data_IF_907174690453
#
_entry.id   IF_907174690453
#
_cell.length_a   1.000
_cell.length_b   1.000
_cell.length_c   1.000
_cell.angle_alpha   90.00
_cell.angle_beta   90.00
_cell.angle_gamma   90.00
#
_symmetry.space_group_name_H-M   'P 1'
#
loop_
_entity.id
_entity.type
_entity.pdbx_description
1 polymer ?
#
# COMPACT_ATOMS: atom_id res chain seq x y z
N UNK A 1 18.74 2.15 40.95
CA UNK A 1 17.97 1.37 40.64
C UNK A 1 17.88 1.57 38.85
N UNK A 2 18.83 0.20 38.40
CA UNK A 2 19.15 0.51 37.40
C UNK A 2 17.98 -0.16 36.48
N UNK A 3 17.00 0.45 35.49
CA UNK A 3 16.43 0.00 34.67
C UNK A 3 16.69 -0.99 33.30
N UNK A 4 17.07 -2.18 33.81
CA UNK A 4 17.46 -2.90 32.79
C UNK A 4 16.56 -2.98 31.29
N UNK A 5 17.26 -1.94 30.68
CA UNK A 5 16.98 -1.66 29.29
C UNK A 5 17.06 -3.34 27.99
N UNK A 6 16.12 -4.30 28.29
CA UNK A 6 16.36 -5.35 27.65
C UNK A 6 16.17 -4.94 26.25
N UNK A 7 16.85 -5.07 25.32
CA UNK A 7 16.80 -4.68 24.09
C UNK A 7 16.70 -6.09 23.10
N UNK A 8 15.67 -6.00 22.34
CA UNK A 8 15.38 -7.49 21.74
C UNK A 8 16.07 -7.43 20.22
N UNK A 9 17.18 -7.58 20.51
CA UNK A 9 17.45 -7.94 18.60
C UNK A 9 17.08 -8.86 17.75
N UNK A 10 16.20 -8.56 16.72
CA UNK A 10 15.74 -9.63 15.94
C UNK A 10 16.29 -9.66 14.94
N UNK A 11 17.52 -10.43 14.23
CA UNK A 11 18.12 -10.74 13.36
C UNK A 11 18.26 -11.55 12.60
N UNK A 12 17.10 -10.60 11.26
CA UNK A 12 17.20 -12.02 10.23
C UNK A 12 18.08 -11.53 8.88
N UNK A 13 18.50 -12.70 8.46
CA UNK A 13 19.97 -12.78 7.41
C UNK A 13 19.54 -13.59 6.15
N UNK A 14 19.65 -12.87 5.07
CA UNK A 14 18.85 -11.77 4.56
C UNK A 14 17.96 -12.12 3.73
N UNK A 15 16.90 -12.27 4.31
CA UNK A 15 15.43 -12.56 3.44
C UNK A 15 15.24 -11.88 2.22
N UNK A 16 16.10 -10.59 1.92
CA UNK A 16 15.49 -10.36 0.50
C UNK A 16 16.68 -8.87 0.71
N UNK A 17 16.33 -8.11 -0.67
CA UNK A 17 16.36 -6.84 -0.85
C UNK A 17 15.20 -5.90 -0.77
N UNK A 18 15.86 -4.39 -0.33
CA UNK A 18 14.72 -3.45 -0.64
C UNK A 18 14.12 -3.52 -1.85
N UNK A 19 12.55 -3.12 -1.66
CA UNK A 19 11.59 -3.04 -3.17
C UNK A 19 11.86 -2.43 -4.07
N UNK A 20 12.54 -0.98 -3.91
CA UNK A 20 13.35 -0.03 -4.73
C UNK A 20 13.95 -1.26 -6.05
N UNK A 21 14.86 -2.39 -5.44
CA UNK A 21 15.22 -3.02 -6.48
C UNK A 21 14.82 -3.90 -7.37
N UNK A 22 13.62 -3.61 -7.39
CA UNK A 22 12.97 -4.57 -8.35
C UNK A 22 13.64 -4.23 -9.65
N UNK A 23 13.72 -5.54 -10.70
CA UNK A 23 14.30 -5.72 -12.17
C UNK A 23 13.55 -4.97 -13.06
N UNK A 24 12.20 -5.58 -13.39
CA UNK A 24 11.27 -5.25 -14.29
C UNK A 24 10.03 -4.32 -13.84
N UNK A 25 8.96 -4.01 -14.06
CA UNK A 25 7.40 -3.72 -13.88
C UNK A 25 6.67 -5.44 -13.48
N UNK A 26 7.14 -6.76 -14.26
CA UNK A 26 6.74 -7.43 -13.86
C UNK A 26 6.76 -8.32 -12.65
N UNK A 27 8.15 -7.72 -12.13
CA UNK A 27 8.71 -8.36 -11.12
C UNK A 27 8.02 -7.31 -9.69
N UNK A 28 7.95 -5.94 -9.79
CA UNK A 28 7.57 -5.25 -8.92
C UNK A 28 5.91 -5.41 -8.48
N UNK A 29 4.79 -5.84 -9.61
CA UNK A 29 3.41 -6.17 -9.98
C UNK A 29 3.58 -7.52 -9.18
N UNK A 30 4.44 -8.33 -9.14
CA UNK A 30 4.59 -9.92 -8.78
C UNK A 30 4.75 -9.54 -7.12
N UNK A 31 5.69 -8.96 -6.26
CA UNK A 31 6.17 -8.67 -4.93
C UNK A 31 5.40 -8.01 -4.96
N UNK A 32 4.37 -7.18 -5.22
CA UNK A 32 3.09 -6.59 -4.79
C UNK A 32 2.26 -7.29 -4.29
N UNK A 33 1.36 -8.23 -5.30
CA UNK A 33 0.77 -9.24 -5.35
C UNK A 33 1.22 -10.08 -4.50
N UNK A 34 2.24 -10.50 -4.19
CA UNK A 34 2.84 -11.45 -3.09
C UNK A 34 2.62 -10.75 -1.46
N UNK A 35 2.93 -9.14 -1.38
CA UNK A 35 2.74 -8.76 -0.26
C UNK A 35 0.65 -8.78 -0.17
N UNK A 36 0.50 -8.96 -0.11
CA UNK A 36 -0.91 -8.44 -0.26
C UNK A 36 -1.69 -9.50 -0.33
N UNK A 37 -0.96 -10.66 -0.82
CA UNK A 37 -1.46 -11.97 -0.51
C UNK A 37 -0.84 -12.31 1.19
N UNK A 38 -0.05 -11.91 1.08
CA UNK A 38 0.59 -12.30 2.97
C UNK A 38 -0.29 -11.50 3.92
N UNK A 39 -0.79 -10.28 3.57
CA UNK A 39 -1.44 -9.39 4.57
C UNK A 39 -2.99 -9.76 4.50
N UNK A 40 -3.60 -10.62 3.35
CA UNK A 40 -4.75 -11.18 3.50
C UNK A 40 -4.37 -12.04 4.66
N UNK A 41 -3.91 -13.20 4.50
CA UNK A 41 -3.50 -14.15 5.30
C UNK A 41 -3.20 -13.83 6.86
N UNK A 42 -2.24 -12.75 6.98
CA UNK A 42 -2.12 -12.10 8.29
C UNK A 42 -3.65 -11.64 8.80
N UNK A 43 -4.42 -10.88 8.37
CA UNK A 43 -5.30 -10.07 8.81
C UNK A 43 -6.55 -11.50 8.94
N UNK A 44 -6.91 -12.60 8.14
CA UNK A 44 -7.69 -13.64 8.14
C UNK A 44 -7.78 -14.81 8.74
N UNK A 45 -6.18 -15.02 8.56
CA UNK A 45 -5.96 -16.45 9.38
C UNK A 45 -4.93 -15.67 10.70
N UNK A 46 -4.56 -14.65 11.19
CA UNK A 46 -3.82 -14.44 12.09
C UNK A 46 -4.19 -13.28 12.82
N UNK A 47 -5.63 -12.99 12.19
CA UNK A 47 -6.15 -11.66 13.41
C UNK A 47 -5.73 -10.49 13.17
N UNK A 48 -4.32 -10.44 12.55
CA UNK A 48 -3.34 -9.52 12.71
C UNK A 48 -3.85 -8.39 11.62
N UNK A 49 -3.76 -7.01 12.09
CA UNK A 49 -3.99 -5.80 11.35
C UNK A 49 -2.40 -4.93 11.37
N UNK A 50 -1.96 -4.84 10.13
CA UNK A 50 -0.38 -4.24 9.73
C UNK A 50 -0.23 -3.06 10.36
N UNK A 51 -1.23 -2.00 10.26
CA UNK A 51 -1.15 -0.67 10.05
C UNK A 51 -0.42 0.02 9.39
N UNK A 52 0.98 -0.20 9.00
CA UNK A 52 1.89 0.76 8.15
C UNK A 52 2.34 -0.49 6.89
N UNK A 53 1.49 -0.30 6.11
CA UNK A 53 2.29 -0.67 4.32
C UNK A 53 2.46 0.29 4.17
N UNK A 54 3.83 0.08 4.04
CA UNK A 54 5.00 1.07 3.33
C UNK A 54 6.00 0.27 2.22
N UNK A 55 6.39 1.25 1.63
CA UNK A 55 7.55 0.50 0.42
C UNK A 55 8.82 -0.03 1.61
N UNK A 56 9.43 0.29 2.53
CA UNK A 56 10.56 -0.02 3.63
C UNK A 56 9.90 -1.35 3.80
N UNK A 57 8.66 -1.93 4.17
CA UNK A 57 7.94 -2.89 4.86
C UNK A 57 7.50 -3.53 3.91
N UNK A 58 7.99 -3.97 2.49
CA UNK A 58 8.37 -5.00 1.48
C UNK A 58 9.42 -4.99 0.93
N UNK A 59 9.93 -6.05 0.93
CA UNK A 59 11.39 -6.83 0.66
C UNK A 59 11.25 -7.90 -0.60
N UNK A 60 11.75 -7.87 -1.32
CA UNK A 60 12.01 -8.66 -2.64
C UNK A 60 12.92 -9.83 -1.99
N UNK A 61 12.38 -11.46 -1.81
CA UNK A 61 13.34 -12.04 -1.19
C UNK A 61 14.28 -12.87 -2.43
N UNK A 62 15.90 -13.03 -2.30
CA UNK A 62 16.86 -13.06 -3.03
C UNK A 62 17.15 -14.63 -3.63
N UNK A 63 15.98 -15.85 -2.82
CA UNK A 63 15.81 -16.92 -3.46
C UNK A 63 15.39 -17.07 -4.86
N UNK A 64 13.94 -16.51 -4.77
CA UNK A 64 12.86 -16.40 -5.41
C UNK A 64 11.77 -15.14 -6.36
N UNK A 65 12.50 -13.96 -5.91
CA UNK A 65 12.24 -12.89 -6.05
C UNK A 65 10.98 -12.69 -6.09
N UNK A 66 9.95 -13.31 -5.25
CA UNK A 66 8.89 -13.57 -4.60
C UNK A 66 8.83 -12.33 -3.39
N UNK A 67 7.63 -11.39 -3.04
CA UNK A 67 7.45 -10.44 -2.31
C UNK A 67 7.32 -10.95 -0.99
N UNK A 68 8.03 -10.74 0.17
CA UNK A 68 7.24 -10.59 1.57
C UNK A 68 7.50 -9.63 2.17
N UNK A 69 6.19 -9.61 2.92
CA UNK A 69 5.57 -8.07 4.06
C UNK A 69 6.27 -8.32 5.25
N UNK A 70 7.05 -7.60 6.00
CA UNK A 70 7.89 -7.30 6.85
C UNK A 70 7.54 -6.74 7.52
N UNK A 71 7.94 -6.23 9.03
CA UNK A 71 7.66 -5.36 9.92
C UNK A 71 6.38 -5.09 11.03
N UNK A 72 5.92 -6.25 11.82
CA UNK A 72 4.91 -5.85 12.40
C UNK A 72 5.31 -5.34 13.66
N UNK A 73 5.67 -4.14 14.37
CA UNK A 73 6.06 -3.49 15.44
C UNK A 73 5.03 -3.01 15.69
N UNK A 74 4.12 -2.21 14.94
CA UNK A 74 2.72 -1.37 15.36
C UNK A 74 1.52 -2.22 14.90
N UNK A 75 1.59 -3.29 14.53
CA UNK A 75 0.77 -4.00 14.36
C UNK A 75 -0.30 -4.54 15.37
N UNK A 76 -1.48 -4.84 14.91
CA UNK A 76 -2.53 -5.08 16.68
C UNK A 76 -3.06 -6.21 16.15
N UNK A 77 -2.82 -7.26 17.45
CA UNK A 77 -3.62 -8.82 16.84
C UNK A 77 -5.36 -8.11 17.44
N UNK A 78 -5.80 -8.06 16.54
CA UNK A 78 -7.80 -8.04 16.59
C UNK A 78 -8.19 -9.19 17.60
N UNK A 79 -7.97 -9.92 18.08
CA UNK A 79 -7.75 -10.81 18.95
C UNK A 79 -8.41 -10.77 20.18
N UNK A 80 -7.12 -9.72 20.52
CA UNK A 80 -7.14 -9.04 22.03
C UNK A 80 -7.02 -7.61 22.07
N UNK A 81 -7.22 -6.84 20.99
CA UNK A 81 -7.06 -5.28 20.99
C UNK A 81 -8.10 -5.11 20.08
N UNK A 82 -8.85 -3.99 19.93
CA UNK A 82 -9.53 -3.00 18.61
C UNK A 82 -8.08 -1.85 18.78
N UNK A 83 -8.26 -1.34 17.45
CA UNK A 83 -7.59 -0.22 16.98
C UNK A 83 -7.80 1.47 18.11
N UNK A 84 -7.58 1.87 18.23
CA UNK A 84 -7.80 3.19 19.09
C UNK A 84 -7.21 4.53 17.99
N UNK A 85 -8.80 5.13 17.99
CA UNK A 85 -8.42 6.28 17.24
C UNK A 85 -7.40 7.61 17.94
N UNK A 86 -6.44 7.19 18.52
CA UNK A 86 -5.32 8.17 19.46
C UNK A 86 -4.03 7.61 19.10
N UNK A 87 -4.00 6.07 18.98
CA UNK A 87 -3.06 5.82 18.05
C UNK A 87 -2.32 5.96 16.32
N UNK A 88 -2.14 6.83 15.90
CA UNK A 88 -1.81 7.29 14.65
C UNK A 88 -0.45 6.80 14.39
N UNK A 89 -0.50 5.30 13.84
CA UNK A 89 1.10 4.93 13.18
C UNK A 89 0.75 4.74 11.66
N UNK A 90 2.15 4.80 11.04
CA UNK A 90 1.74 4.57 9.88
C UNK A 90 2.62 5.85 8.89
N UNK A 91 3.48 5.14 7.56
CA UNK A 91 4.22 6.27 6.89
C UNK A 91 3.57 7.22 5.87
N UNK A 92 3.50 8.09 6.30
CA UNK A 92 2.49 9.33 5.34
C UNK A 92 2.41 9.32 3.99
N UNK A 93 3.28 9.33 3.38
CA UNK A 93 2.68 9.05 1.87
C UNK A 93 2.19 7.05 1.44
N UNK A 94 2.14 6.81 2.17
CA UNK A 94 1.48 5.37 1.89
C UNK A 94 0.16 5.46 2.82
N UNK A 95 0.27 6.53 3.83
CA UNK A 95 -0.94 6.42 4.66
C UNK A 95 -2.45 6.66 4.29
N UNK A 96 -3.58 5.55 4.30
CA UNK A 96 -5.07 6.04 3.71
C UNK A 96 -5.89 7.10 3.80
N UNK A 97 -6.24 7.77 2.98
CA UNK A 97 -6.90 8.87 3.11
C UNK A 97 -7.69 9.26 4.31
N UNK A 98 -8.17 8.09 5.03
CA UNK A 98 -9.01 7.92 6.05
C UNK A 98 -8.49 8.20 7.40
N UNK A 99 -7.32 7.56 7.04
CA UNK A 99 -6.02 7.73 8.15
C UNK A 99 -5.41 9.13 8.97
N UNK A 100 -5.22 9.37 7.19
CA UNK A 100 -4.78 11.04 7.38
C UNK A 100 -5.65 12.22 8.09
N UNK A 101 -7.21 11.52 7.80
CA UNK A 101 -8.01 12.68 8.64
C UNK A 101 -8.43 11.91 9.85
N UNK A 102 -7.76 11.18 10.64
CA UNK A 102 -7.84 10.53 11.92
C UNK A 102 -8.64 9.45 12.14
N UNK A 103 -9.41 8.85 11.48
CA UNK A 103 -9.86 7.70 11.74
C UNK A 103 -9.34 6.50 12.17
N UNK A 104 -9.95 5.79 13.23
CA UNK A 104 -9.19 4.38 13.08
C UNK A 104 -9.34 3.19 12.49
N UNK A 105 -7.60 2.78 12.33
CA UNK A 105 -7.36 1.82 11.52
C UNK A 105 -8.44 0.55 11.09
N UNK A 106 -8.61 0.04 9.81
CA UNK A 106 -8.93 -0.98 9.57
C UNK A 106 -8.32 -2.02 8.39
N UNK A 107 -8.81 -2.75 8.04
CA UNK A 107 -8.19 -3.53 6.92
C UNK A 107 -7.89 -3.04 5.34
N UNK A 108 -9.42 -1.89 5.36
CA UNK A 108 -9.45 -1.29 3.92
C UNK A 108 -8.25 -0.29 3.89
N UNK A 109 -7.94 0.34 4.91
CA UNK A 109 -6.91 1.35 4.74
C UNK A 109 -5.56 0.76 4.75
N UNK A 110 -5.11 -0.87 5.33
CA UNK A 110 -3.97 -1.62 4.73
C UNK A 110 -3.94 -1.51 3.11
N UNK A 111 -4.72 -1.68 3.07
CA UNK A 111 -5.13 -2.10 1.53
C UNK A 111 -5.13 -1.33 0.27
N UNK A 112 -5.42 -0.19 0.70
CA UNK A 112 -5.40 1.44 -0.06
C UNK A 112 -3.90 1.82 0.19
N UNK A 113 -3.40 1.47 0.67
CA UNK A 113 -1.85 1.56 1.54
C UNK A 113 -1.17 1.11 0.25
N UNK A 114 -1.52 -0.57 -0.87
CA UNK A 114 -0.47 -0.87 -1.56
C UNK A 114 -0.95 -0.02 -2.56
N UNK A 115 -2.05 0.75 -2.77
CA UNK A 115 -2.22 1.65 -3.88
C UNK A 115 -1.06 2.53 -3.92
N UNK A 116 -0.84 3.25 -3.28
CA UNK A 116 0.41 4.31 -2.59
C UNK A 116 1.48 3.90 -2.98
N UNK A 117 1.91 2.27 -2.48
CA UNK A 117 3.24 2.05 -2.39
C UNK A 117 3.41 1.59 -3.84
N UNK A 118 2.80 1.56 -4.87
CA UNK A 118 2.79 1.27 -5.82
C UNK A 118 3.07 2.48 -7.15
N UNK A 119 2.35 3.73 -6.33
CA UNK A 119 2.76 4.86 -7.24
C UNK A 119 3.94 5.23 -6.81
N UNK A 120 3.97 5.73 -5.39
CA UNK A 120 5.11 5.88 -4.39
C UNK A 120 6.44 4.99 -4.86
N UNK A 121 6.39 3.39 -5.14
CA UNK A 121 7.83 2.94 -5.71
C UNK A 121 8.37 3.13 -7.19
N UNK A 122 7.08 3.43 -8.02
CA UNK A 122 7.14 3.93 -9.57
C UNK A 122 7.75 5.70 -9.72
N UNK A 123 8.00 6.33 -8.19
CA UNK A 123 8.52 7.75 -8.20
C UNK A 123 9.73 8.06 -8.85
N UNK A 124 10.38 7.10 -8.59
CA UNK A 124 11.81 6.81 -8.93
C UNK A 124 12.73 7.39 -10.08
N UNK A 125 11.13 6.61 -10.92
CA UNK A 125 11.23 6.85 -12.69
C UNK A 125 11.26 8.32 -13.49
N UNK A 126 10.31 9.30 -12.16
CA UNK A 126 9.70 10.38 -12.99
C UNK A 126 10.64 11.35 -12.84
N UNK A 127 10.93 12.02 -14.37
CA UNK A 127 11.95 13.49 -14.41
C UNK A 127 11.39 14.21 -13.68
N UNK A 128 12.59 14.57 -12.80
CA UNK A 128 12.12 16.20 -11.74
C UNK A 128 11.33 15.73 -10.32
N UNK A 129 11.68 14.46 -9.87
CA UNK A 129 10.81 14.29 -8.67
C UNK A 129 10.61 15.70 -7.47
N UNK A 130 11.27 16.51 -7.64
CA UNK A 130 10.90 17.51 -6.74
C UNK A 130 10.19 18.50 -6.48
N UNK A 131 9.72 18.48 -8.04
CA UNK A 131 8.13 19.03 -8.74
C UNK A 131 7.31 18.21 -9.09
N UNK A 132 7.59 16.59 -8.66
CA UNK A 132 5.95 16.27 -8.95
C UNK A 132 5.32 16.27 -8.19
N UNK A 133 3.57 16.26 -8.58
CA UNK A 133 2.66 16.46 -7.67
C UNK A 133 2.46 15.25 -6.32
N UNK A 134 2.97 14.06 -6.39
CA UNK A 134 3.41 13.49 -5.41
C UNK A 134 4.22 13.64 -4.57
N UNK A 135 5.21 14.89 -4.51
CA UNK A 135 5.63 15.51 -3.17
C UNK A 135 4.45 15.84 -2.45
N UNK A 136 3.75 16.17 -2.90
CA UNK A 136 2.04 16.64 -1.85
C UNK A 136 1.46 15.35 -0.86
N UNK A 137 1.50 14.12 -1.28
CA UNK A 137 1.18 13.30 -0.29
C UNK A 137 2.39 13.26 1.04
N UNK A 138 3.61 13.49 0.70
CA UNK A 138 4.58 13.57 1.89
C UNK A 138 4.81 14.67 2.39
N UNK A 139 4.96 16.04 1.68
CA UNK A 139 4.84 17.27 2.13
C UNK A 139 3.71 17.94 2.63
N UNK A 140 3.70 18.69 4.41
CA UNK A 140 2.96 19.01 4.99
C UNK A 140 2.17 18.74 5.71
N UNK A 141 1.17 18.86 6.50
CA UNK A 141 0.75 18.26 7.62
C UNK A 141 0.08 17.19 7.11
N UNK A 142 -0.72 16.11 8.04
CA UNK A 142 -1.37 15.03 7.51
C UNK A 142 -2.99 15.62 6.75
N UNK A 143 -3.52 17.47 7.05
CA UNK A 143 -4.52 16.87 6.42
C UNK A 143 -4.76 17.69 5.19
N UNK A 144 -2.62 18.14 5.08
CA UNK A 144 -2.48 18.93 3.55
C UNK A 144 -2.37 17.52 2.62
N UNK A 145 -2.01 16.22 3.42
CA UNK A 145 -1.75 15.54 2.30
C UNK A 145 -3.00 14.72 2.14
N UNK A 146 -4.09 14.60 3.22
CA UNK A 146 -5.07 14.02 2.67
C UNK A 146 -5.58 14.80 1.57
N UNK A 147 -5.92 15.91 1.47
CA UNK A 147 -6.34 16.66 0.56
C UNK A 147 -6.15 16.45 -1.00
N UNK A 148 -4.12 16.63 -0.90
CA UNK A 148 -3.70 16.38 -2.00
C UNK A 148 -4.07 15.12 -2.91
N UNK A 149 -4.37 13.79 -1.68
CA UNK A 149 -4.34 12.49 -2.49
C UNK A 149 -6.01 12.39 -2.35
N UNK A 150 -6.86 13.17 -2.36
CA UNK A 150 -8.05 13.13 -2.48
C UNK A 150 -8.20 14.18 -3.75
N UNK A 151 -8.10 14.98 -4.31
CA UNK A 151 -7.86 15.64 -5.52
C UNK A 151 -6.83 14.47 -6.61
N UNK A 152 -5.90 13.51 -5.92
CA UNK A 152 -5.33 12.79 -6.63
C UNK A 152 -6.04 11.24 -7.15
N UNK A 153 -6.96 11.32 -6.32
CA UNK A 153 -7.27 9.86 -6.48
C UNK A 153 -9.06 10.25 -7.47
N UNK A 154 -9.07 11.36 -8.25
CA UNK A 154 -10.47 11.56 -8.74
C UNK A 154 -9.97 10.96 -9.95
N UNK A 155 -11.18 10.52 -10.96
CA UNK A 155 -10.78 10.14 -12.12
C UNK A 155 -10.23 11.07 -13.05
N UNK A 156 -10.07 12.52 -13.13
CA UNK A 156 -9.30 13.65 -13.82
C UNK A 156 -7.37 13.56 -13.01
N UNK A 157 -7.78 13.12 -11.58
CA UNK A 157 -6.48 13.60 -10.87
C UNK A 157 -5.62 12.57 -10.89
N UNK A 158 -6.04 11.32 -11.06
CA UNK A 158 -5.31 10.19 -11.39
C UNK A 158 -4.50 9.96 -13.04
N UNK A 159 -5.18 10.57 -13.48
CA UNK A 159 -4.63 10.33 -15.33
C UNK A 159 -3.26 11.16 -14.91
N UNK A 160 -3.32 12.78 -14.34
CA UNK A 160 -2.51 13.70 -13.91
C UNK A 160 -1.69 13.02 -12.97
N UNK A 161 -1.78 11.82 -11.72
CA UNK A 161 -0.39 11.47 -11.33
C UNK A 161 -0.23 10.34 -12.70
N UNK A 162 -0.32 9.99 -13.25
CA UNK A 162 0.06 8.67 -14.39
C UNK A 162 0.65 9.45 -15.37
N UNK A 163 0.24 10.32 -15.95
CA UNK A 163 0.93 11.04 -16.62
C UNK A 163 3.03 11.51 -16.20
N UNK A 164 2.61 11.73 -15.13
CA UNK A 164 4.19 11.78 -14.74
C UNK A 164 4.60 10.40 -15.18
N UNK A 165 4.67 9.08 -14.93
CA UNK A 165 5.24 8.22 -15.10
C UNK A 165 5.98 7.72 -16.38
N UNK A 166 6.84 7.25 -16.34
CA UNK A 166 7.83 6.94 -17.76
C UNK A 166 7.09 6.15 -18.44
N UNK A 167 7.80 5.63 -19.64
CA UNK A 167 7.19 4.93 -20.70
C UNK A 167 8.04 3.23 -20.03
N UNK A 168 8.64 2.93 -19.33
CA UNK A 168 9.21 1.86 -18.37
C UNK A 168 7.43 1.52 -17.64
N UNK A 169 6.68 2.34 -17.52
CA UNK A 169 5.25 1.92 -16.54
C UNK A 169 4.35 1.72 -17.16
N UNK A 170 3.82 1.94 -18.95
CA UNK A 170 3.56 2.05 -19.35
C UNK A 170 1.92 1.57 -19.42
N UNK A 171 2.82 -0.18 -19.87
CA UNK A 171 1.67 -1.12 -19.21
C UNK A 171 1.44 -1.51 -17.94
N UNK A 172 1.94 -0.67 -17.19
CA UNK A 172 1.38 -0.82 -15.44
C UNK A 172 0.34 0.29 -15.24
N UNK A 173 0.72 1.34 -16.12
CA UNK A 173 -0.88 2.12 -15.91
C UNK A 173 -2.46 1.40 -15.64
N UNK A 174 -2.77 0.42 -16.30
CA UNK A 174 -3.80 0.00 -16.26
C UNK A 174 -4.23 -0.69 -14.48
N UNK A 175 -3.33 -1.51 -14.01
CA UNK A 175 -3.60 -2.09 -12.58
C UNK A 175 -3.33 -1.07 -12.12
N UNK A 176 -2.93 -0.02 -11.98
CA UNK A 176 -3.28 1.35 -10.80
C UNK A 176 -4.47 2.10 -11.30
N UNK A 177 -5.14 2.09 -12.57
CA UNK A 177 -6.37 2.49 -12.89
C UNK A 177 -7.66 1.79 -12.07
N UNK A 178 -6.96 0.56 -12.13
CA UNK A 178 -8.34 -0.40 -11.63
C UNK A 178 -8.20 -0.43 -9.90
N UNK A 179 -6.83 -0.60 -9.37
CA UNK A 179 -7.15 -0.15 -8.07
C UNK A 179 -7.34 0.75 -7.62
N UNK A 180 -7.44 2.11 -8.24
CA UNK A 180 -8.01 3.57 -8.17
C UNK A 180 -9.50 3.27 -8.30
N UNK A 181 -9.99 2.20 -9.22
CA UNK A 181 -11.18 2.22 -9.02
C UNK A 181 -12.07 1.04 -8.03
N UNK A 182 -11.47 0.43 -7.72
CA UNK A 182 -11.80 -0.48 -6.37
C UNK A 182 -11.58 0.12 -4.97
N UNK A 183 -10.92 0.77 -4.81
CA UNK A 183 -11.17 1.85 -3.72
C UNK A 183 -12.23 3.32 -4.00
N UNK A 184 -11.99 3.47 -5.08
CA UNK A 184 -13.03 5.06 -4.92
C UNK A 184 -13.92 5.36 -5.87
N UNK A 185 -14.12 4.15 -6.82
CA UNK A 185 -15.23 4.48 -7.54
C UNK A 185 -16.52 4.53 -7.17
N UNK A 186 -17.72 5.27 -7.11
CA UNK A 186 -18.57 5.27 -6.97
C UNK A 186 -18.80 5.33 -5.05
N UNK A 187 -17.60 5.96 -4.74
CA UNK A 187 -17.90 5.86 -3.41
C UNK A 187 -17.78 7.55 -3.26
N UNK A 188 -18.75 7.59 -1.97
CA UNK A 188 -18.65 9.42 -1.45
C UNK A 188 -17.37 9.53 -0.51
N UNK A 189 -17.17 10.99 -0.31
CA UNK A 189 -16.29 11.45 0.73
C UNK A 189 -16.50 10.56 1.68
N UNK A 190 -17.98 10.45 2.36
CA UNK A 190 -18.29 9.75 3.50
C UNK A 190 -17.68 8.34 3.41
N UNK A 191 -18.16 7.55 2.50
CA UNK A 191 -17.51 6.46 2.32
C UNK A 191 -16.25 5.77 2.17
N UNK A 192 -15.60 6.58 1.96
CA UNK A 192 -14.13 6.84 1.74
C UNK A 192 -13.53 6.88 3.51
N UNK A 193 -14.65 7.51 4.61
CA UNK A 193 -14.10 8.19 5.60
C UNK A 193 -14.68 7.35 6.64
N UNK A 194 -15.74 6.95 6.70
CA UNK A 194 -16.60 6.72 7.84
C UNK A 194 -17.18 5.48 7.42
N UNK A 195 -17.56 4.93 6.65
CA UNK A 195 -18.74 4.01 6.90
C UNK A 195 -17.71 2.52 5.54
N UNK A 196 -16.80 1.53 6.30
CA UNK A 196 -16.02 0.21 6.16
C UNK A 196 -16.49 -0.48 6.54
N UNK A 197 -17.47 -1.56 6.00
CA UNK A 197 -17.93 -2.51 5.92
C UNK A 197 -17.16 -3.76 6.27
N UNK A 198 -17.17 -4.10 7.52
CA UNK A 198 -16.24 -4.89 8.48
C UNK A 198 -16.88 -6.70 8.41
N UNK A 199 -17.88 -6.79 7.56
CA UNK A 199 -18.12 -8.09 7.39
C UNK A 199 -17.06 -8.99 6.42
N UNK A 200 -16.93 -10.04 6.49
CA UNK A 200 -16.30 -11.28 5.50
C UNK A 200 -16.37 -11.19 4.28
N UNK A 201 -17.27 -11.03 3.87
CA UNK A 201 -17.82 -11.01 2.75
C UNK A 201 -17.46 -9.66 2.29
N UNK A 202 -17.47 -8.66 2.70
CA UNK A 202 -17.06 -7.58 2.18
C UNK A 202 -15.46 -7.71 2.39
N UNK A 203 -14.62 -7.58 3.09
CA UNK A 203 -13.76 -7.86 2.96
C UNK A 203 -12.79 -8.62 1.99
N UNK A 204 -13.23 -9.90 2.27
CA UNK A 204 -12.81 -11.00 0.59
C UNK A 204 -13.50 -10.69 -0.85
N UNK A 205 -14.39 -9.62 -0.82
CA UNK A 205 -14.65 -8.87 -2.09
C UNK A 205 -13.70 -7.80 -2.83
N UNK A 206 -13.12 -7.27 -1.30
CA UNK A 206 -12.28 -5.80 -1.69
C UNK A 206 -10.64 -6.86 -1.63
N UNK A 207 -10.29 -8.21 -1.44
CA UNK A 207 -9.25 -8.50 -1.61
C UNK A 207 -9.28 -9.15 -2.80
N UNK A 208 -10.52 -9.98 -3.21
CA UNK A 208 -10.50 -10.87 -4.76
C UNK A 208 -10.35 -9.58 -5.44
N UNK A 209 -10.77 -7.86 -5.31
CA UNK A 209 -11.17 -7.17 -6.67
C UNK A 209 -9.50 -6.96 -6.62
N UNK A 210 -9.06 -6.43 -5.52
CA UNK A 210 -7.67 -5.69 -5.23
C UNK A 210 -6.49 -6.95 -6.08
N UNK A 211 -6.52 -7.87 -6.07
CA UNK A 211 -5.95 -9.58 -5.65
C UNK A 211 -5.85 -9.80 -7.21
N UNK A 212 -7.71 -10.08 -7.88
CA UNK A 212 -7.49 -9.42 -9.61
C UNK A 212 -7.27 -8.90 -10.45
N UNK A 213 -6.78 -7.60 -10.19
CA UNK A 213 -6.03 -6.52 -10.76
C UNK A 213 -4.83 -6.64 -11.00
N UNK A 214 -4.38 -7.39 -9.85
CA UNK A 214 -2.61 -7.99 -9.96
C UNK A 214 -2.63 -8.87 -10.72
N UNK A 215 -3.62 -9.87 -10.56
CA UNK A 215 -3.48 -11.02 -11.82
C UNK A 215 -3.33 -10.62 -13.07
N UNK A 216 -3.93 -9.94 -13.44
CA UNK A 216 -4.59 -9.55 -14.96
C UNK A 216 -3.17 -8.38 -15.55
N UNK A 217 -3.03 -7.78 -14.72
CA UNK A 217 -1.49 -7.21 -14.93
C UNK A 217 -0.10 -7.89 -15.25
N UNK A 218 -0.50 -8.85 -14.46
CA UNK A 218 0.91 -9.79 -14.43
C UNK A 218 0.53 -10.67 -15.62
N UNK A 219 -0.52 -11.28 -16.09
CA UNK A 219 -0.61 -11.60 -17.13
C UNK A 219 -0.57 -11.19 -18.25
N UNK A 220 -0.81 -9.61 -18.61
CA UNK A 220 -0.60 -9.07 -19.54
C UNK A 220 1.28 -8.51 -19.54
N UNK A 221 1.47 -8.24 -18.50
CA UNK A 221 2.48 -8.12 -18.48
C UNK A 221 3.89 -9.09 -19.09
N UNK A 222 3.27 -10.56 -18.77
CA UNK A 222 3.91 -11.67 -19.42
C UNK A 222 3.70 -12.04 -20.95
N UNK A 223 2.91 -11.49 -21.51
CA UNK A 223 2.27 -12.11 -22.66
C UNK A 223 3.02 -10.55 -23.76
N UNK A 224 3.72 -9.76 -23.10
CA UNK A 224 3.98 -8.42 -23.85
C UNK A 224 5.78 -8.43 -23.00
N UNK A 225 6.18 -9.47 -22.75
CA UNK A 225 7.57 -9.70 -22.52
C UNK A 225 8.32 -8.55 -21.44
N UNK A 226 7.75 -8.52 -20.61
CA UNK A 226 8.30 -7.57 -19.84
C UNK A 226 9.04 -8.14 -18.61
#
# INVERSE_FOLDING_TARGET
MLRRNDLLCLVYSPLGCPLEKFKSPLELVTVLSDAITAHRALLQDGQILHRDISDGNIIISEKDRRGILIDLDVAIDLSEEDPDENDLVGTKHCMAIGLLKGNIDNYRYDLESFLYVLVWTIRDSIAGLSSSRLMRWWKGDFKECAAAKLEDVTTAGFELVLAEWTTKFEAVKPLARRLRDVFFRGTTLESIVFEVDMSKAATDALYDGVLGAFEESIASLRLNGM
#
